data_IF_037550060069
#
_entry.id   IF_037550060069
#
_cell.length_a   1.000
_cell.length_b   1.000
_cell.length_c   1.000
_cell.angle_alpha   90.00
_cell.angle_beta   90.00
_cell.angle_gamma   90.00
#
_symmetry.space_group_name_H-M   'P 1'
#
loop_
_entity.id
_entity.type
_entity.pdbx_description
1 polymer ?
#
# COMPACT_ATOMS: atom_id res chain seq x y z
N UNK A 1 23.14 27.76 33.97
CA UNK A 1 22.02 28.13 34.75
C UNK A 1 20.82 29.09 34.19
N UNK A 2 19.92 29.26 34.53
CA UNK A 2 18.63 30.06 33.83
C UNK A 2 18.14 29.23 32.60
N UNK A 3 17.32 28.44 32.82
CA UNK A 3 15.46 27.81 33.00
C UNK A 3 15.12 28.81 31.90
N UNK A 4 14.53 27.73 31.17
CA UNK A 4 13.56 27.93 30.23
C UNK A 4 12.37 26.79 30.51
N UNK A 5 11.32 27.89 30.37
CA UNK A 5 10.07 27.39 30.66
C UNK A 5 8.96 28.62 29.61
N UNK A 6 8.32 28.27 28.95
CA UNK A 6 7.19 28.74 28.00
C UNK A 6 5.98 27.46 28.56
N UNK A 7 4.78 27.74 28.92
CA UNK A 7 3.92 26.97 29.42
C UNK A 7 3.26 26.45 27.82
N UNK A 8 2.72 25.41 27.35
CA UNK A 8 1.63 24.77 26.59
C UNK A 8 0.83 23.52 27.36
N UNK A 9 -0.09 23.40 27.00
CA UNK A 9 -1.43 23.26 28.07
C UNK A 9 -1.74 21.60 27.78
N UNK A 10 -2.40 21.41 29.10
CA UNK A 10 -2.44 19.91 29.77
C UNK A 10 -3.45 19.45 28.71
N UNK A 11 -3.07 18.26 28.41
CA UNK A 11 -4.28 17.22 27.94
C UNK A 11 -5.57 16.89 28.79
N UNK A 12 -6.74 16.68 28.29
CA UNK A 12 -8.09 16.31 28.64
C UNK A 12 -8.16 14.31 27.59
N UNK A 13 -8.36 13.84 28.33
CA UNK A 13 -8.56 12.18 28.49
C UNK A 13 -9.29 11.97 26.99
N UNK A 14 -9.17 11.40 26.21
CA UNK A 14 -10.25 10.67 25.29
C UNK A 14 -10.71 9.52 26.23
N UNK A 15 -11.86 9.58 26.35
CA UNK A 15 -12.87 8.46 26.76
C UNK A 15 -13.39 7.05 25.76
N UNK A 16 -12.69 5.98 25.56
CA UNK A 16 -12.76 4.79 24.92
C UNK A 16 -14.58 4.38 24.95
N UNK A 17 -15.17 4.00 24.01
CA UNK A 17 -16.43 3.38 23.43
C UNK A 17 -16.22 2.51 23.14
N UNK A 18 -16.16 1.29 23.20
CA UNK A 18 -16.18 -0.11 21.90
C UNK A 18 -17.22 -0.27 21.24
N UNK A 19 -17.42 0.19 20.19
CA UNK A 19 -18.61 -0.13 18.82
C UNK A 19 -17.82 -1.29 18.01
N UNK A 20 -18.33 -2.90 18.53
CA UNK A 20 -18.16 -4.22 17.86
C UNK A 20 -19.04 -3.48 16.68
N UNK A 21 -18.51 -3.54 15.27
CA UNK A 21 -18.86 -3.47 14.12
C UNK A 21 -18.73 -4.86 13.80
N UNK A 22 -20.15 -5.45 13.76
CA UNK A 22 -20.56 -6.63 12.99
C UNK A 22 -20.44 -6.89 11.31
N UNK A 23 -19.46 -7.13 11.22
CA UNK A 23 -19.33 -6.82 9.34
C UNK A 23 -19.97 -8.37 9.00
N UNK A 24 -20.95 -7.42 8.29
CA UNK A 24 -22.53 -8.16 7.74
C UNK A 24 -22.02 -8.42 6.20
N UNK A 25 -21.92 -9.25 5.93
CA UNK A 25 -20.90 -10.13 4.70
C UNK A 25 -22.44 -9.82 3.62
N UNK A 26 -22.46 -9.12 2.99
CA UNK A 26 -23.51 -8.83 1.83
C UNK A 26 -23.36 -10.07 0.58
N UNK A 27 -24.05 -10.65 1.03
CA UNK A 27 -23.96 -11.88 -0.51
C UNK A 27 -24.10 -10.91 -1.51
N UNK A 28 -23.02 -11.46 -2.70
CA UNK A 28 -23.09 -10.94 -4.09
C UNK A 28 -24.57 -11.35 -5.03
N UNK A 29 -25.81 -10.71 -4.98
CA UNK A 29 -26.61 -11.14 -5.37
C UNK A 29 -26.41 -11.33 -7.17
N UNK A 30 -26.87 -12.78 -7.31
CA UNK A 30 -27.04 -13.19 -8.31
C UNK A 30 -27.57 -12.52 -9.28
N UNK A 31 -27.46 -11.97 -10.07
CA UNK A 31 -28.22 -10.91 -11.43
C UNK A 31 -28.61 -12.43 -12.41
N UNK A 32 -29.99 -12.83 -11.87
CA UNK A 32 -30.65 -13.87 -13.06
C UNK A 32 -30.95 -13.15 -14.02
N UNK A 33 -30.25 -13.77 -15.46
CA UNK A 33 -30.46 -13.26 -16.97
C UNK A 33 -31.49 -13.31 -16.92
N UNK A 34 -32.06 -11.48 -16.99
CA UNK A 34 -33.64 -11.02 -17.53
C UNK A 34 -33.89 -12.30 -18.94
N UNK A 35 -34.60 -12.79 -19.26
CA UNK A 35 -35.61 -13.07 -20.45
C UNK A 35 -35.52 -11.96 -21.51
N UNK A 36 -34.61 -11.76 -22.58
CA UNK A 36 -35.51 -10.85 -23.39
C UNK A 36 -36.74 -11.66 -24.14
N UNK A 37 -37.94 -10.81 -24.04
CA UNK A 37 -38.87 -10.74 -24.40
C UNK A 37 -38.32 -10.36 -26.32
N UNK A 38 -38.96 -11.26 -27.12
CA UNK A 38 -38.76 -10.46 -28.33
C UNK A 38 -40.02 -9.00 -28.84
N UNK A 39 -39.16 -7.73 -28.48
CA UNK A 39 -39.77 -7.14 -30.03
C UNK A 39 -40.36 -7.64 -30.75
N UNK A 40 -41.69 -7.35 -30.87
CA UNK A 40 -42.66 -7.50 -31.62
C UNK A 40 -42.50 -6.29 -32.96
N UNK A 41 -42.04 -6.83 -33.76
CA UNK A 41 -41.81 -5.52 -34.78
C UNK A 41 -43.17 -5.42 -35.57
N UNK A 42 -43.51 -3.80 -34.81
CA UNK A 42 -44.56 -3.04 -35.87
C UNK A 42 -44.11 -2.56 -37.05
N UNK A 43 -44.97 -3.42 -38.02
CA UNK A 43 -45.08 -3.20 -39.32
C UNK A 43 -44.98 -2.28 -39.68
N UNK A 44 -44.21 -1.06 -39.52
CA UNK A 44 -44.55 0.45 -40.26
C UNK A 44 -44.11 0.26 -42.00
N UNK A 45 -45.39 0.37 -42.83
CA UNK A 45 -44.93 0.25 -43.91
C UNK A 45 -44.63 1.77 -44.28
N UNK A 46 -42.99 1.57 -44.76
CA UNK A 46 -42.13 2.49 -45.66
C UNK A 46 -41.20 1.63 -46.39
N UNK A 47 -41.71 2.46 -47.68
CA UNK A 47 -41.44 1.99 -48.77
C UNK A 47 -40.07 1.52 -49.19
N UNK A 48 -39.04 0.57 -48.24
CA UNK A 48 -37.87 0.28 -48.62
C UNK A 48 -37.26 0.23 -50.13
N UNK A 49 -36.52 0.72 -50.72
CA UNK A 49 -36.03 0.16 -52.04
C UNK A 49 -35.59 -1.46 -51.85
N UNK A 50 -36.41 -2.36 -52.49
CA UNK A 50 -35.94 -3.93 -52.68
C UNK A 50 -34.52 -3.95 -52.45
N UNK A 51 -34.42 -4.95 -51.26
CA UNK A 51 -33.13 -5.39 -51.57
C UNK A 51 -32.73 -5.97 -52.97
N UNK A 52 -31.73 -5.48 -53.29
CA UNK A 52 -31.00 -5.99 -54.41
C UNK A 52 -31.39 -7.52 -54.71
N UNK A 53 -30.91 -8.08 -55.57
CA UNK A 53 -30.98 -9.89 -55.64
C UNK A 53 -29.58 -10.18 -55.30
N UNK A 54 -29.41 -11.11 -54.64
CA UNK A 54 -28.21 -11.99 -54.03
C UNK A 54 -27.18 -11.89 -55.54
N UNK A 55 -27.38 -11.53 -56.73
CA UNK A 55 -26.13 -11.40 -57.41
C UNK A 55 -25.53 -10.10 -57.27
N UNK A 56 -26.24 -9.30 -56.98
CA UNK A 56 -25.25 -7.56 -57.37
C UNK A 56 -24.31 -7.83 -56.50
N UNK A 57 -24.20 -8.37 -54.80
CA UNK A 57 -23.02 -8.16 -54.75
C UNK A 57 -21.93 -9.10 -54.69
N UNK A 58 -22.33 -10.64 -55.43
CA UNK A 58 -21.37 -10.73 -56.45
C UNK A 58 -20.57 -10.42 -57.85
N UNK A 59 -21.22 -9.43 -58.38
CA UNK A 59 -21.11 -9.03 -59.31
C UNK A 59 -20.30 -7.66 -59.40
N UNK A 60 -20.53 -6.96 -57.87
CA UNK A 60 -19.42 -6.18 -57.40
C UNK A 60 -18.53 -6.00 -57.35
N UNK A 61 -18.52 -7.43 -56.35
CA UNK A 61 -17.13 -8.23 -56.50
C UNK A 61 -16.43 -8.31 -57.53
N UNK A 62 -17.05 -9.42 -58.70
CA UNK A 62 -16.20 -9.27 -60.16
C UNK A 62 -15.87 -7.97 -60.28
N UNK A 63 -16.47 -6.88 -60.80
CA UNK A 63 -16.25 -5.37 -60.75
C UNK A 63 -15.36 -4.88 -60.49
N UNK A 64 -14.92 -5.20 -58.89
CA UNK A 64 -13.63 -4.57 -58.05
C UNK A 64 -12.46 -5.35 -58.33
N UNK A 65 -12.92 -6.69 -58.66
CA UNK A 65 -11.52 -7.38 -58.89
C UNK A 65 -10.69 -7.25 -60.54
N UNK A 66 -11.90 -7.02 -61.49
CA UNK A 66 -11.62 -6.45 -62.55
C UNK A 66 -10.92 -4.79 -62.75
N UNK A 67 -11.01 -4.11 -62.11
CA UNK A 67 -10.67 -2.96 -61.40
C UNK A 67 -11.59 -1.76 -62.34
N UNK A 68 -13.68 -2.05 -62.76
CA UNK A 68 -14.18 -1.34 -63.50
C UNK A 68 -14.34 -0.46 -62.50
N UNK A 69 -14.37 -0.19 -61.41
CA UNK A 69 -15.43 0.45 -61.02
C UNK A 69 -14.37 2.00 -60.62
N UNK A 70 -15.14 3.14 -60.63
CA UNK A 70 -15.03 4.57 -59.73
C UNK A 70 -14.45 4.88 -58.63
N UNK A 71 -14.34 5.05 -57.37
CA UNK A 71 -14.84 5.11 -55.95
C UNK A 71 -14.90 6.50 -56.20
N UNK A 72 -16.24 7.07 -55.85
CA UNK A 72 -16.70 8.73 -55.38
C UNK A 72 -16.57 8.74 -54.27
N UNK A 73 -17.22 8.45 -53.40
CA UNK A 73 -17.28 8.58 -52.04
C UNK A 73 -17.22 6.65 -51.37
N UNK A 74 -16.46 7.02 -50.07
CA UNK A 74 -16.71 5.83 -49.05
C UNK A 74 -16.13 6.27 -47.47
N UNK A 75 -17.53 6.15 -46.60
CA UNK A 75 -17.36 6.15 -45.23
C UNK A 75 -17.45 5.33 -44.61
N UNK A 76 -16.43 5.03 -43.43
CA UNK A 76 -16.04 4.14 -42.72
C UNK A 76 -16.73 4.53 -40.93
N UNK A 77 -17.19 3.85 -40.62
CA UNK A 77 -17.96 4.02 -39.02
C UNK A 77 -17.83 2.83 -37.88
N UNK A 78 -16.37 2.68 -37.69
CA UNK A 78 -16.50 1.56 -36.62
C UNK A 78 -15.41 0.34 -38.32
N UNK A 79 -16.03 -0.66 -37.80
CA UNK A 79 -15.71 -1.72 -39.00
C UNK A 79 -17.45 -1.09 -40.18
N UNK A 80 -17.96 -0.43 -40.26
CA UNK A 80 -19.21 -1.25 -40.88
C UNK A 80 -18.72 0.54 -41.86
N UNK A 81 -19.00 0.30 -42.76
CA UNK A 81 -19.16 1.70 -43.91
C UNK A 81 -20.08 1.61 -45.21
N UNK A 82 -20.03 2.69 -46.04
CA UNK A 82 -20.66 2.78 -47.25
C UNK A 82 -20.14 3.24 -48.09
N UNK A 83 -19.88 2.46 -49.57
CA UNK A 83 -19.80 3.19 -50.50
C UNK A 83 -20.15 3.32 -51.71
N UNK A 84 -19.93 4.49 -52.21
CA UNK A 84 -20.58 4.48 -53.87
C UNK A 84 -19.69 4.88 -54.63
N UNK A 85 -20.27 3.87 -55.58
CA UNK A 85 -19.27 3.70 -56.80
C UNK A 85 -19.48 3.48 -58.29
N UNK A 86 -18.98 3.63 -59.12
CA UNK A 86 -19.57 4.04 -60.76
C UNK A 86 -18.53 3.10 -61.51
N UNK A 87 -19.64 2.33 -62.09
CA UNK A 87 -19.09 1.97 -63.26
C UNK A 87 -19.01 2.77 -64.77
N UNK A 88 -17.72 2.88 -65.44
CA UNK A 88 -17.87 4.13 -66.51
C UNK A 88 -18.79 3.19 -67.71
N UNK A 89 -18.32 2.23 -67.65
CA UNK A 89 -18.44 1.16 -68.78
C UNK A 89 -20.11 0.95 -69.06
N UNK A 90 -21.09 0.91 -68.31
CA UNK A 90 -22.46 0.87 -68.37
C UNK A 90 -23.17 2.34 -67.75
N UNK A 91 -22.29 3.55 -67.45
CA UNK A 91 -22.72 4.45 -66.57
C UNK A 91 -23.52 4.14 -65.25
N UNK A 92 -23.29 2.57 -65.01
CA UNK A 92 -23.80 2.57 -63.84
C UNK A 92 -23.77 2.61 -61.96
N UNK A 93 -23.95 3.46 -61.06
CA UNK A 93 -23.78 3.97 -59.97
C UNK A 93 -24.05 2.03 -59.00
N UNK A 94 -23.65 2.13 -58.18
CA UNK A 94 -23.09 1.00 -56.94
C UNK A 94 -22.97 1.41 -55.72
N UNK A 95 -24.37 1.16 -54.62
CA UNK A 95 -24.18 1.94 -53.57
C UNK A 95 -24.17 0.85 -52.61
N UNK A 96 -23.01 0.48 -51.62
CA UNK A 96 -22.72 -0.81 -50.60
C UNK A 96 -22.46 -0.09 -49.81
N UNK A 97 -23.05 -1.37 -48.81
CA UNK A 97 -23.07 -1.42 -47.10
C UNK A 97 -21.97 -2.18 -47.44
N UNK A 98 -20.85 -2.49 -46.47
CA UNK A 98 -19.74 -3.49 -46.16
C UNK A 98 -19.95 -3.17 -44.29
N UNK A 99 -19.50 -4.23 -43.80
CA UNK A 99 -19.14 -4.89 -42.21
C UNK A 99 -17.79 -5.45 -43.15
N UNK A 100 -16.62 -5.18 -42.18
CA UNK A 100 -15.11 -5.62 -42.21
C UNK A 100 -14.29 -6.20 -43.46
N UNK A 101 -14.79 -5.17 -44.36
CA UNK A 101 -15.03 -5.21 -45.81
C UNK A 101 -15.55 -5.80 -46.72
N UNK A 102 -16.57 -6.48 -45.82
CA UNK A 102 -17.55 -8.22 -46.81
C UNK A 102 -18.83 -7.09 -47.14
N UNK A 103 -19.42 -6.98 -48.20
CA UNK A 103 -20.81 -6.59 -48.78
C UNK A 103 -21.92 -7.27 -48.81
N UNK A 104 -22.55 -6.74 -48.06
CA UNK A 104 -23.91 -7.38 -47.26
C UNK A 104 -24.89 -7.00 -47.87
N UNK A 105 -24.97 -5.47 -48.72
CA UNK A 105 -26.04 -5.24 -49.37
C UNK A 105 -25.45 -4.38 -50.29
N UNK A 106 -26.00 -4.29 -51.54
CA UNK A 106 -25.57 -3.51 -52.20
C UNK A 106 -27.00 -3.10 -53.53
N UNK A 107 -26.88 -2.24 -53.95
CA UNK A 107 -27.92 -1.72 -55.15
C UNK A 107 -27.36 -0.99 -56.10
N UNK A 108 -28.34 -1.01 -57.49
CA UNK A 108 -27.65 -0.71 -58.51
C UNK A 108 -28.45 0.67 -58.80
N UNK A 109 -27.94 1.47 -59.31
CA UNK A 109 -28.80 3.09 -59.97
C UNK A 109 -28.20 3.38 -60.90
N UNK A 110 -28.69 4.32 -61.79
CA UNK A 110 -28.41 4.81 -63.47
C UNK A 110 -28.58 6.56 -63.31
N UNK A 111 -29.12 6.21 -62.12
CA UNK A 111 -29.79 8.02 -61.76
C UNK A 111 -28.32 8.94 -60.28
N UNK A 112 -27.52 9.67 -60.83
CA UNK A 112 -27.05 10.17 -59.59
C UNK A 112 -27.89 10.50 -58.66
N UNK A 113 -28.78 11.16 -58.55
CA UNK A 113 -29.31 11.99 -57.74
C UNK A 113 -29.96 11.16 -56.53
N UNK A 114 -30.71 9.94 -57.43
CA UNK A 114 -30.66 8.68 -56.22
C UNK A 114 -30.01 8.11 -55.91
N UNK A 115 -28.74 7.75 -56.18
CA UNK A 115 -27.04 6.92 -56.13
C UNK A 115 -26.23 7.50 -54.86
N UNK A 116 -26.61 9.15 -54.77
CA UNK A 116 -26.13 10.20 -53.46
C UNK A 116 -26.91 9.87 -52.89
N UNK A 117 -28.56 9.36 -52.49
CA UNK A 117 -29.64 9.69 -51.66
C UNK A 117 -29.66 8.51 -50.85
N UNK A 118 -29.78 7.46 -51.85
CA UNK A 118 -29.25 6.39 -50.80
C UNK A 118 -28.06 6.16 -50.53
N UNK A 119 -27.25 6.33 -51.04
CA UNK A 119 -25.38 6.72 -50.15
C UNK A 119 -25.67 7.31 -48.65
N UNK A 120 -26.93 8.05 -48.96
CA UNK A 120 -26.46 8.90 -47.49
C UNK A 120 -27.33 8.00 -46.17
N UNK A 121 -28.77 7.55 -46.97
CA UNK A 121 -29.09 6.78 -45.94
C UNK A 121 -28.20 5.74 -45.61
N UNK A 122 -27.44 5.00 -46.29
CA UNK A 122 -26.67 4.13 -45.52
C UNK A 122 -25.23 4.41 -45.05
N UNK A 123 -24.91 5.58 -45.33
CA UNK A 123 -24.07 6.69 -43.95
C UNK A 123 -24.80 6.47 -42.53
N UNK A 124 -26.15 6.71 -42.72
CA UNK A 124 -26.77 6.84 -41.62
C UNK A 124 -26.95 5.78 -41.01
N UNK A 125 -27.40 4.47 -41.40
CA UNK A 125 -27.43 3.22 -41.17
C UNK A 125 -25.84 2.52 -40.33
N UNK A 126 -24.83 3.06 -40.87
CA UNK A 126 -23.71 2.29 -40.70
C UNK A 126 -23.66 3.18 -39.36
N UNK A 127 -23.88 4.51 -38.73
CA UNK A 127 -23.76 5.04 -37.54
C UNK A 127 -24.63 4.55 -36.96
N UNK A 128 -25.68 4.01 -36.73
CA UNK A 128 -26.50 3.23 -35.89
C UNK A 128 -25.88 1.71 -35.50
N UNK A 129 -25.28 1.07 -36.54
CA UNK A 129 -24.64 0.06 -36.31
C UNK A 129 -23.39 -0.28 -35.86
N UNK A 130 -22.75 1.01 -36.13
CA UNK A 130 -21.53 0.76 -35.43
C UNK A 130 -21.81 1.23 -33.91
N UNK A 131 -22.60 1.69 -33.21
CA UNK A 131 -22.77 2.40 -31.92
C UNK A 131 -22.15 1.65 -30.67
N UNK A 132 -22.79 0.44 -31.06
CA UNK A 132 -22.62 -0.73 -30.17
C UNK A 132 -21.03 -1.37 -30.25
N UNK A 133 -20.50 -1.13 -30.93
CA UNK A 133 -19.18 -1.51 -31.23
C UNK A 133 -18.28 -0.55 -31.22
N UNK A 134 -18.18 0.74 -31.21
CA UNK A 134 -17.29 1.94 -30.69
C UNK A 134 -17.72 1.65 -29.36
N UNK A 135 -18.94 1.82 -28.92
CA UNK A 135 -19.09 1.48 -27.40
C UNK A 135 -18.58 0.74 -26.36
N UNK A 136 -18.58 -0.57 -26.91
CA UNK A 136 -17.56 -1.69 -26.54
C UNK A 136 -16.40 -1.60 -26.50
N UNK A 137 -15.61 -0.84 -27.76
CA UNK A 137 -14.44 -0.90 -27.46
C UNK A 137 -13.96 0.40 -26.29
N UNK A 138 -14.49 1.01 -25.97
CA UNK A 138 -14.60 2.23 -25.26
C UNK A 138 -14.47 2.00 -23.84
N UNK A 139 -15.71 0.53 -23.50
CA UNK A 139 -16.04 0.24 -22.30
C UNK A 139 -14.62 -0.56 -21.59
N UNK A 140 -14.21 -1.54 -22.95
CA UNK A 140 -12.88 -2.47 -22.74
C UNK A 140 -11.87 -2.01 -22.58
N UNK A 141 -11.36 -0.77 -23.45
CA UNK A 141 -10.39 0.43 -22.96
C UNK A 141 -10.50 0.82 -21.51
N UNK A 142 -11.53 1.81 -20.87
CA UNK A 142 -11.36 1.89 -19.73
C UNK A 142 -11.45 1.15 -18.55
N UNK A 143 -12.23 -0.36 -18.60
CA UNK A 143 -11.77 -1.22 -18.06
C UNK A 143 -10.27 -1.59 -17.04
N UNK A 144 -9.78 -1.77 -18.87
CA UNK A 144 -8.87 -2.39 -18.63
C UNK A 144 -7.50 -1.51 -18.05
N UNK A 145 -7.82 -0.11 -18.15
CA UNK A 145 -7.13 1.04 -17.35
C UNK A 145 -7.64 1.39 -15.77
N UNK A 146 -8.82 0.71 -15.46
CA UNK A 146 -9.03 0.90 -13.88
C UNK A 146 -8.47 -0.31 -13.31
N UNK A 147 -8.67 -1.93 -14.31
CA UNK A 147 -7.57 -3.26 -13.58
C UNK A 147 -6.23 -2.68 -13.72
N UNK A 148 -5.62 -1.90 -14.22
CA UNK A 148 -4.29 -1.19 -14.20
C UNK A 148 -4.15 -0.43 -12.85
N UNK A 149 -4.91 0.11 -12.44
CA UNK A 149 -4.66 1.27 -11.45
C UNK A 149 -5.23 0.52 -10.31
N UNK A 150 -6.42 -0.60 -10.07
CA UNK A 150 -6.40 -1.54 -8.92
C UNK A 150 -5.53 -2.17 -8.48
N UNK A 151 -4.37 -2.72 -9.90
CA UNK A 151 -3.13 -3.48 -9.36
C UNK A 151 -2.35 -2.75 -8.82
N UNK A 152 -1.57 -1.89 -9.60
CA UNK A 152 -1.15 -0.59 -8.90
C UNK A 152 -1.00 -0.26 -6.96
N UNK A 153 -2.62 -0.05 -6.91
CA UNK A 153 -2.90 0.29 -5.38
C UNK A 153 -2.43 -0.94 -4.74
N UNK A 154 -3.06 -2.32 -5.25
CA UNK A 154 -3.20 -3.23 -4.50
C UNK A 154 -1.50 -3.72 -4.25
N UNK A 155 -0.61 -3.60 -4.99
CA UNK A 155 1.11 -3.66 -4.64
C UNK A 155 1.21 -2.41 -4.04
N UNK A 156 0.81 -1.13 -3.93
CA UNK A 156 0.80 -0.36 -2.65
C UNK A 156 0.25 -0.46 -1.22
N UNK A 157 -0.61 -1.08 -1.53
CA UNK A 157 -1.56 -1.41 -0.08
C UNK A 157 -0.91 -2.48 0.77
N UNK A 158 -0.18 -3.87 -0.23
CA UNK A 158 0.70 -5.03 0.49
C UNK A 158 2.32 -4.44 0.80
N UNK A 159 2.54 -3.45 0.06
CA UNK A 159 4.02 -2.14 0.93
C UNK A 159 3.52 -2.18 2.02
N UNK A 160 2.74 -1.53 2.09
CA UNK A 160 2.34 -0.46 3.50
C UNK A 160 2.33 -1.36 4.29
N UNK A 161 1.14 -2.75 4.12
CA UNK A 161 1.23 -3.35 5.09
C UNK A 161 2.72 -4.00 5.83
N UNK A 162 3.00 -4.44 4.80
CA UNK A 162 4.56 -5.19 4.92
C UNK A 162 5.56 -4.45 5.72
N UNK A 163 5.77 -2.82 5.39
CA UNK A 163 6.51 -1.78 6.27
C UNK A 163 5.92 -1.66 7.88
N UNK A 164 4.38 -1.66 7.89
CA UNK A 164 3.88 -1.48 9.35
C UNK A 164 4.19 -2.69 10.10
N UNK A 165 3.89 -3.72 9.42
CA UNK A 165 4.44 -5.19 10.30
C UNK A 165 5.59 -5.44 10.53
N UNK A 166 6.36 -4.59 9.85
CA UNK A 166 7.79 -4.89 10.26
C UNK A 166 8.17 -3.25 11.15
N UNK A 167 7.47 -2.53 11.25
CA UNK A 167 7.93 -1.79 12.34
C UNK A 167 7.14 -1.75 13.76
N UNK A 168 5.97 -2.37 13.50
CA UNK A 168 5.57 -2.91 15.14
C UNK A 168 6.56 -4.11 15.38
N UNK A 169 6.99 -5.08 14.77
CA UNK A 169 7.83 -5.88 15.40
C UNK A 169 9.32 -5.15 15.69
N UNK A 170 9.87 -4.30 15.00
CA UNK A 170 11.02 -3.36 15.56
C UNK A 170 10.69 -3.05 16.88
N UNK A 171 9.62 -1.65 16.68
CA UNK A 171 9.03 -1.60 18.20
C UNK A 171 9.08 -2.51 19.21
N UNK A 172 8.29 -3.75 19.24
CA UNK A 172 8.56 -4.73 20.10
C UNK A 172 9.63 -5.36 20.68
N UNK A 173 10.53 -5.77 19.80
CA UNK A 173 11.74 -5.91 19.99
C UNK A 173 12.50 -4.59 20.59
N UNK A 174 12.42 -3.10 20.58
CA UNK A 174 13.00 -2.30 21.24
C UNK A 174 12.69 -2.15 22.71
N UNK A 175 10.97 -2.30 22.47
CA UNK A 175 10.85 -2.59 24.31
C UNK A 175 10.96 -3.76 25.05
N UNK A 176 11.21 -4.97 24.61
CA UNK A 176 11.84 -5.65 25.14
C UNK A 176 13.28 -5.60 25.55
N UNK A 177 14.02 -5.10 24.55
CA UNK A 177 15.49 -5.22 24.86
C UNK A 177 15.64 -3.60 26.05
N UNK A 178 15.04 -2.83 25.95
CA UNK A 178 14.76 -1.51 26.95
C UNK A 178 14.63 -2.29 27.78
N UNK A 179 13.46 -3.21 28.64
CA UNK A 179 13.32 -4.36 29.48
C UNK A 179 14.19 -5.18 29.99
N UNK A 180 14.79 -5.53 29.19
CA UNK A 180 15.96 -6.39 29.39
C UNK A 180 16.70 -5.57 30.41
N UNK A 181 17.30 -4.43 29.75
CA UNK A 181 18.81 -3.58 30.21
C UNK A 181 18.66 -3.03 31.08
N UNK A 182 16.96 -2.34 31.93
CA UNK A 182 16.26 -2.24 32.61
C UNK A 182 16.75 -3.52 34.12
N UNK A 183 16.24 -4.49 33.64
CA UNK A 183 16.56 -5.19 34.67
C UNK A 183 18.05 -5.80 34.68
N UNK A 184 19.12 -6.03 34.18
CA UNK A 184 20.37 -6.30 34.09
C UNK A 184 21.06 -4.85 34.74
N UNK A 185 20.62 -3.18 34.61
CA UNK A 185 20.98 -2.06 35.28
C UNK A 185 20.62 -2.47 37.10
N UNK A 186 19.37 -2.69 37.18
CA UNK A 186 18.69 -3.15 38.38
C UNK A 186 19.71 -4.33 39.05
N UNK A 187 20.06 -5.43 38.69
CA UNK A 187 20.52 -6.37 39.05
C UNK A 187 22.61 -5.57 39.36
N UNK A 188 23.00 -5.48 38.67
CA UNK A 188 24.17 -4.47 38.54
C UNK A 188 24.33 -3.36 40.26
N UNK A 189 23.15 -2.55 40.34
CA UNK A 189 23.43 -1.78 41.00
C UNK A 189 23.13 -2.49 42.18
N UNK A 190 22.23 -3.70 42.64
CA UNK A 190 22.16 -4.34 43.45
C UNK A 190 23.65 -4.98 44.11
N UNK A 191 23.62 -5.65 42.93
CA UNK A 191 25.38 -6.02 43.53
C UNK A 191 26.47 -4.98 44.18
N UNK A 192 26.64 -3.88 43.11
CA UNK A 192 27.22 -2.68 43.66
C UNK A 192 27.11 -2.70 45.09
N UNK A 193 25.60 -2.40 45.18
CA UNK A 193 25.22 -1.78 47.02
C UNK A 193 26.08 -2.74 48.00
N UNK A 194 25.86 -4.37 47.62
CA UNK A 194 26.28 -4.96 48.64
C UNK A 194 27.54 -4.99 48.36
N UNK A 195 28.52 -5.20 47.41
CA UNK A 195 30.05 -5.01 47.53
C UNK A 195 30.65 -3.54 48.46
N UNK A 196 29.43 -2.92 48.21
CA UNK A 196 29.98 -2.03 49.12
C UNK A 196 29.65 -2.18 50.29
N UNK A 197 28.78 -2.24 50.71
CA UNK A 197 28.27 -2.83 51.91
C UNK A 197 29.32 -4.08 52.73
N UNK A 198 29.49 -4.79 52.17
CA UNK A 198 30.89 -5.53 52.29
C UNK A 198 32.22 -5.02 53.01
N UNK A 199 32.25 -4.06 51.74
CA UNK A 199 33.44 -3.00 52.19
C UNK A 199 33.50 -2.42 53.20
N UNK A 200 32.35 -1.54 53.31
CA UNK A 200 32.08 -1.15 54.73
C UNK A 200 32.55 -1.82 56.03
N UNK A 201 31.84 -3.00 55.91
CA UNK A 201 31.81 -3.50 57.09
C UNK A 201 33.59 -4.17 57.34
N UNK A 202 34.05 -4.41 56.54
CA UNK A 202 35.68 -5.10 56.06
C UNK A 202 36.18 -3.99 56.72
N UNK A 203 35.96 -2.81 56.16
CA UNK A 203 37.13 -1.27 57.00
C UNK A 203 36.90 -1.48 58.31
N UNK A 204 35.59 -1.06 58.77
CA UNK A 204 35.10 -1.04 60.98
C UNK A 204 35.82 -2.44 61.20
N UNK A 205 35.65 -3.66 60.65
CA UNK A 205 36.76 -4.66 61.36
C UNK A 205 38.26 -3.97 61.72
N UNK A 206 38.67 -3.80 60.46
CA UNK A 206 39.85 -3.65 60.18
C UNK A 206 40.53 -2.35 61.42
N UNK A 207 39.60 -1.27 61.38
CA UNK A 207 39.88 -0.17 62.73
C UNK A 207 39.37 -1.12 63.76
N UNK A 208 38.94 -1.46 64.04
CA UNK A 208 38.50 -2.51 65.69
C UNK A 208 39.69 -3.08 65.91
N UNK A 209 40.26 -3.98 64.92
CA UNK A 209 41.71 -4.84 64.80
C UNK A 209 42.75 -3.44 65.41
N UNK A 210 42.55 -2.90 64.69
CA UNK A 210 44.07 -1.69 64.85
C UNK A 210 43.75 -0.76 66.25
N UNK A 211 42.21 -0.74 66.34
CA UNK A 211 42.50 -0.09 67.78
C UNK A 211 42.34 -0.73 68.66
N UNK A 212 42.06 -2.28 68.75
CA UNK A 212 42.77 -3.32 69.87
C UNK A 212 44.05 -3.59 70.20
N UNK A 213 44.92 -3.59 68.77
CA UNK A 213 46.35 -3.22 69.02
C UNK A 213 46.87 -2.05 69.40
N UNK A 214 46.50 -0.86 69.20
CA UNK A 214 47.20 0.03 69.52
C UNK A 214 47.23 0.19 71.03
N UNK A 215 45.68 -0.20 71.60
CA UNK A 215 45.62 -0.24 73.27
C UNK A 215 46.21 -0.78 73.69
N UNK A 216 46.63 -2.37 73.51
CA UNK A 216 47.62 -3.38 73.74
C UNK A 216 49.17 -3.01 73.96
N UNK A 217 49.69 -2.19 73.22
CA UNK A 217 50.58 -1.69 72.05
C UNK A 217 50.73 -0.64 73.94
N UNK A 218 49.57 0.26 74.45
CA UNK A 218 49.80 1.59 74.82
C UNK A 218 49.46 0.75 76.35
N UNK A 219 49.24 -0.50 76.40
CA UNK A 219 49.17 -1.43 77.81
C UNK A 219 50.38 -1.61 78.16
N UNK A 220 51.11 -2.27 77.14
CA UNK A 220 52.53 -2.94 77.34
C UNK A 220 53.58 -1.51 77.54
N UNK A 221 53.76 -0.44 76.84
CA UNK A 221 54.40 0.76 77.23
C UNK A 221 54.10 0.93 78.75
N UNK A 222 53.23 0.92 78.98
CA UNK A 222 52.27 1.39 80.24
C UNK A 222 53.04 0.72 81.68
N UNK A 223 53.02 -0.81 80.98
CA UNK A 223 53.26 -1.46 82.43
C UNK A 223 54.81 -1.58 82.42
N UNK A 224 55.78 -1.46 81.22
CA UNK A 224 57.08 -1.41 81.37
C UNK A 224 58.02 -0.07 81.67
N UNK A 225 57.12 1.02 82.17
CA UNK A 225 57.09 2.48 82.48
C UNK A 225 57.14 2.36 83.68
N UNK A 226 55.76 1.50 84.34
CA UNK A 226 55.61 1.04 85.49
C UNK A 226 56.71 0.34 86.22
N UNK A 227 56.92 -0.81 85.78
CA UNK A 227 58.29 -1.83 86.32
C UNK A 227 59.45 -0.96 86.38
N UNK A 228 60.05 0.27 85.50
CA UNK A 228 61.14 1.08 85.11
C UNK A 228 60.94 2.19 86.49
N UNK A 229 59.77 2.83 86.84
CA UNK A 229 59.63 3.89 88.02
C UNK A 229 59.87 2.88 89.38
N UNK A 230 59.26 1.61 89.34
CA UNK A 230 59.31 0.69 90.33
C UNK A 230 60.99 0.31 90.57
N UNK A 231 61.49 0.19 89.30
CA UNK A 231 63.07 0.13 89.95
C UNK A 231 63.80 1.23 90.07
N UNK A 232 63.13 2.73 90.03
CA UNK A 232 64.22 3.94 89.93
C UNK A 232 63.84 4.09 91.52
N UNK A 233 62.69 3.94 91.80
CA UNK A 233 62.53 3.95 93.22
C UNK A 233 62.76 3.09 94.55
N UNK A 234 63.32 1.73 93.91
CA UNK A 234 64.29 0.84 95.00
C UNK A 234 65.31 1.24 94.64
N UNK A 235 66.03 1.67 93.88
CA UNK A 235 67.51 2.13 93.74
C UNK A 235 67.72 3.40 94.24
N UNK A 236 66.45 4.40 93.90
CA UNK A 236 67.33 5.48 95.14
C UNK A 236 66.47 5.62 96.74
N UNK A 237 65.76 4.20 97.03
CA UNK A 237 65.51 3.71 98.52
C UNK A 237 66.97 3.02 98.91
N UNK A 238 67.36 2.14 97.66
CA UNK A 238 68.82 1.44 98.22
C UNK A 238 69.96 2.09 98.55
N UNK A 239 70.02 3.46 98.06
CA UNK A 239 71.36 4.70 98.22
C UNK A 239 70.85 5.55 99.06
N UNK A 240 70.06 5.80 99.95
CA UNK A 240 69.73 6.64 101.21
C UNK A 240 69.55 5.52 102.29
N UNK A 241 69.31 4.19 102.38
CA UNK A 241 69.41 3.03 103.14
C UNK A 241 71.25 2.73 103.56
N UNK A 242 72.04 3.41 102.90
CA UNK A 242 73.54 2.89 102.87
C UNK A 242 74.50 4.20 103.62
N UNK A 243 73.28 5.60 104.02
CA UNK A 243 74.19 7.10 104.28
C UNK A 243 73.74 7.20 105.56
N UNK A 244 73.28 6.14 106.38
CA UNK A 244 72.99 6.34 107.48
C UNK A 244 73.93 5.26 108.91
#
# INVERSE_FOLDING_TARGET
>A
MGCMMLAVPLAAVAQSASRAQATAVVPLAQAQAGSVAPLAQTSATDAAPAAAPSGAVQELQALIKQHELSELRTTYNGKYGASLLFHPGTLTYYVALFHDGQFWRVAKLTDAARSEALYHDFVEQTVKLSQVEIRRILLDAQNAHIAQLMAANESRLAGLQTDLSIQRRQEAALAQNHQEVAEQAAALDAERNAAQARLAKVQQQIRLLEHQQNSADLKAVQDIQRHKSYAEIKKGSKRHAVSE
#
